data_IF_029096681192
#
_entry.id   IF_029096681192
#
_cell.length_a   1.000
_cell.length_b   1.000
_cell.length_c   1.000
_cell.angle_alpha   90.00
_cell.angle_beta   90.00
_cell.angle_gamma   90.00
#
_symmetry.space_group_name_H-M   'P 1'
#
loop_
_entity.id
_entity.type
_entity.pdbx_description
1 polymer ?
#
# COMPACT_ATOMS: atom_id res chain seq x y z
N UNK A 1 1.54 -14.49 -42.38
CA UNK A 1 2.49 -13.55 -42.50
C UNK A 1 4.08 -13.56 -42.03
N UNK A 2 4.61 -14.17 -42.84
CA UNK A 2 6.34 -14.48 -43.00
C UNK A 2 6.50 -13.13 -42.73
N UNK A 3 7.09 -13.01 -41.47
CA UNK A 3 8.20 -11.92 -40.92
C UNK A 3 9.53 -11.96 -41.69
N UNK A 4 10.28 -11.84 -42.77
CA UNK A 4 11.40 -11.41 -42.90
C UNK A 4 12.52 -11.81 -41.88
N UNK A 5 13.95 -12.54 -42.24
CA UNK A 5 14.34 -12.53 -40.77
C UNK A 5 14.97 -10.97 -40.26
N UNK A 6 15.24 -10.08 -41.62
CA UNK A 6 15.76 -8.86 -41.49
C UNK A 6 14.56 -8.06 -40.38
N UNK A 7 13.43 -8.56 -40.25
CA UNK A 7 12.39 -7.61 -39.47
C UNK A 7 12.50 -8.28 -37.97
N UNK A 8 12.56 -9.84 -37.75
CA UNK A 8 13.44 -10.19 -36.47
C UNK A 8 14.46 -9.31 -35.73
N UNK A 9 15.51 -9.00 -36.62
CA UNK A 9 17.02 -8.19 -36.13
C UNK A 9 16.59 -6.58 -35.54
N UNK A 10 15.75 -6.52 -36.48
CA UNK A 10 15.27 -5.42 -35.85
C UNK A 10 14.21 -5.10 -34.80
N UNK A 11 13.95 -5.74 -34.76
CA UNK A 11 12.62 -6.15 -33.32
C UNK A 11 13.65 -6.14 -32.25
N UNK A 12 14.86 -6.92 -32.34
CA UNK A 12 15.59 -7.59 -31.46
C UNK A 12 16.19 -6.55 -30.80
N UNK A 13 16.99 -5.44 -31.54
CA UNK A 13 17.40 -4.51 -31.62
C UNK A 13 16.89 -3.28 -31.14
N UNK A 14 15.79 -3.08 -31.17
CA UNK A 14 15.01 -1.91 -30.32
C UNK A 14 14.36 -2.35 -28.87
N UNK A 15 13.85 -3.79 -28.89
CA UNK A 15 13.71 -4.40 -27.47
C UNK A 15 15.41 -4.77 -26.33
N UNK A 16 16.67 -4.74 -27.26
CA UNK A 16 17.62 -4.18 -26.51
C UNK A 16 18.02 -2.73 -26.38
N UNK A 17 17.57 -2.29 -27.46
CA UNK A 17 17.80 -0.70 -27.08
C UNK A 17 17.06 0.29 -25.66
N UNK A 18 15.63 -0.66 -26.03
CA UNK A 18 14.48 0.00 -24.72
C UNK A 18 15.35 -0.48 -23.57
N UNK A 19 15.80 -1.70 -23.33
CA UNK A 19 16.20 -2.45 -21.89
C UNK A 19 17.14 -1.49 -21.46
N UNK A 20 18.34 -1.43 -22.84
CA UNK A 20 19.47 -0.38 -21.85
C UNK A 20 19.26 1.00 -21.83
N UNK A 21 17.59 1.65 -22.39
CA UNK A 21 17.59 2.98 -21.71
C UNK A 21 16.73 2.64 -20.18
N UNK A 22 16.29 1.79 -19.98
CA UNK A 22 15.38 1.56 -18.78
C UNK A 22 16.57 1.17 -17.68
N UNK A 23 17.76 0.67 -18.37
CA UNK A 23 18.28 0.13 -17.26
C UNK A 23 19.32 1.42 -16.96
N UNK A 24 20.04 2.26 -18.13
CA UNK A 24 20.50 3.76 -17.57
C UNK A 24 19.95 4.78 -17.11
N UNK A 25 18.69 4.44 -17.01
CA UNK A 25 17.82 5.37 -16.17
C UNK A 25 17.47 5.04 -14.68
N UNK A 26 17.47 3.92 -14.48
CA UNK A 26 17.41 3.02 -13.51
C UNK A 26 18.96 3.23 -12.30
N UNK A 27 19.90 3.24 -13.12
CA UNK A 27 21.20 3.62 -12.26
C UNK A 27 21.27 5.33 -12.08
N UNK A 28 20.98 6.56 -12.88
CA UNK A 28 21.07 7.90 -12.40
C UNK A 28 20.73 8.33 -10.99
N UNK A 29 19.21 7.44 -10.49
CA UNK A 29 18.97 8.09 -9.42
C UNK A 29 19.54 7.52 -7.95
N UNK A 30 20.77 7.32 -7.94
CA UNK A 30 21.66 6.78 -6.71
C UNK A 30 23.32 7.47 -6.51
N UNK A 31 22.93 8.99 -7.15
CA UNK A 31 24.11 9.93 -6.63
C UNK A 31 24.12 10.80 -5.80
N UNK A 32 23.20 11.14 -5.12
CA UNK A 32 22.61 11.80 -4.00
C UNK A 32 22.36 11.77 -2.85
N UNK A 33 23.20 10.87 -2.03
CA UNK A 33 23.39 10.85 -0.64
C UNK A 33 24.16 11.91 0.31
N UNK A 34 23.27 12.96 0.40
CA UNK A 34 22.93 14.22 1.44
C UNK A 34 22.66 13.42 2.56
N UNK A 35 23.51 13.36 4.08
CA UNK A 35 23.18 12.72 4.95
C UNK A 35 21.64 13.95 5.42
N UNK A 36 20.80 13.71 4.64
CA UNK A 36 19.41 14.35 4.95
C UNK A 36 18.83 13.34 5.66
N UNK A 37 18.57 13.70 7.32
CA UNK A 37 17.93 13.34 8.04
C UNK A 37 16.43 12.92 7.38
N UNK A 38 16.57 11.45 7.11
CA UNK A 38 15.18 10.65 6.65
C UNK A 38 14.22 11.62 7.76
N UNK A 39 13.35 12.32 7.42
CA UNK A 39 12.18 12.72 7.83
C UNK A 39 11.75 11.82 9.17
N UNK A 40 11.88 11.60 10.06
CA UNK A 40 11.56 10.51 10.94
C UNK A 40 10.29 11.59 11.84
N UNK A 41 8.93 10.88 11.35
CA UNK A 41 7.68 11.71 11.72
C UNK A 41 7.76 11.70 13.12
N UNK A 42 7.55 13.03 13.57
CA UNK A 42 7.75 13.29 15.00
C UNK A 42 6.64 11.98 15.64
N UNK A 43 7.30 11.38 16.50
CA UNK A 43 6.02 10.67 17.46
C UNK A 43 4.97 11.02 18.14
N UNK A 44 5.35 12.85 18.39
CA UNK A 44 4.40 13.86 18.80
C UNK A 44 3.25 14.55 18.23
N UNK A 45 3.31 13.77 16.25
CA UNK A 45 2.39 14.11 15.56
C UNK A 45 0.73 13.76 16.24
N UNK A 46 -0.18 14.70 16.39
CA UNK A 46 -1.39 14.76 17.01
C UNK A 46 -2.09 13.55 15.99
N UNK A 47 -1.72 13.63 14.81
CA UNK A 47 -2.44 12.65 13.87
C UNK A 47 -2.14 11.19 14.57
N UNK A 48 -0.90 10.96 14.85
CA UNK A 48 -0.22 9.53 14.91
C UNK A 48 0.03 9.26 16.45
N UNK A 49 -0.31 9.69 17.59
CA UNK A 49 -0.30 10.19 18.67
C UNK A 49 -0.47 8.87 19.43
N UNK A 50 -1.83 8.49 19.13
CA UNK A 50 -2.87 7.00 19.45
C UNK A 50 -2.30 5.95 18.47
N UNK A 51 -1.19 5.38 17.65
CA UNK A 51 -0.89 4.36 16.93
C UNK A 51 -0.03 3.95 17.69
N UNK A 52 -0.13 2.13 18.13
CA UNK A 52 0.41 1.60 18.33
C UNK A 52 0.59 0.70 17.21
N UNK A 53 1.71 0.92 16.84
CA UNK A 53 2.35 0.15 15.83
C UNK A 53 2.80 -0.97 15.98
N UNK A 54 2.78 -2.48 15.78
CA UNK A 54 3.42 -3.92 16.14
C UNK A 54 4.99 -3.49 15.74
N UNK A 55 6.00 -4.09 16.80
CA UNK A 55 7.25 -4.01 15.64
C UNK A 55 7.25 -4.99 14.85
N UNK A 56 8.89 -4.42 13.65
CA UNK A 56 8.97 -5.18 12.93
C UNK A 56 8.66 -6.31 12.72
N UNK A 57 9.85 -7.08 13.91
CA UNK A 57 9.93 -8.57 13.91
C UNK A 57 8.69 -9.12 14.59
N UNK A 58 7.20 -8.93 14.51
CA UNK A 58 6.14 -9.50 15.39
C UNK A 58 5.49 -10.76 14.34
N UNK A 59 5.53 -11.63 15.07
CA UNK A 59 5.24 -13.17 14.32
C UNK A 59 3.92 -13.09 14.09
N UNK A 60 2.79 -11.95 14.30
CA UNK A 60 1.28 -12.44 14.49
C UNK A 60 0.47 -12.19 13.43
N UNK A 61 -0.75 -12.00 13.59
CA UNK A 61 -1.59 -11.55 12.09
C UNK A 61 -0.99 -9.71 11.67
N UNK A 62 -0.89 -9.55 10.67
CA UNK A 62 -0.97 -8.39 10.01
C UNK A 62 -1.44 -7.63 8.99
N UNK A 63 -1.90 -6.24 9.71
CA UNK A 63 -2.97 -5.71 8.58
C UNK A 63 -1.71 -4.86 7.98
N UNK A 64 -2.10 -4.82 6.51
CA UNK A 64 -1.69 -3.98 5.49
C UNK A 64 -2.25 -3.61 4.73
N UNK A 65 -2.38 -2.42 4.37
CA UNK A 65 -2.41 -1.33 3.48
C UNK A 65 -1.61 -1.30 2.06
N UNK A 66 -2.65 -2.08 1.06
CA UNK A 66 -1.68 -2.74 -0.08
C UNK A 66 -1.41 -0.94 -1.25
N UNK A 67 -2.77 -0.26 -1.22
CA UNK A 67 -2.99 0.75 -2.24
C UNK A 67 -4.48 1.35 -1.31
N UNK A 68 -4.41 2.75 -1.46
CA UNK A 68 -5.39 3.62 -1.88
C UNK A 68 -5.28 4.84 -2.91
N UNK A 69 -6.50 4.92 -3.52
CA UNK A 69 -6.78 5.45 -4.64
C UNK A 69 -8.06 5.97 -5.13
N UNK A 70 -8.27 6.46 -6.21
CA UNK A 70 -9.69 7.22 -6.67
C UNK A 70 -10.33 6.29 -7.41
N UNK A 71 -11.77 6.02 -7.81
CA UNK A 71 -12.16 5.23 -8.14
C UNK A 71 -13.46 6.06 -9.08
N UNK A 72 -13.72 7.06 -9.99
CA UNK A 72 -14.79 7.34 -10.50
C UNK A 72 -15.98 6.40 -11.31
N UNK A 73 -17.21 6.52 -10.86
CA UNK A 73 -17.44 5.40 -11.30
C UNK A 73 -18.72 5.73 -12.79
N UNK A 74 -17.74 6.59 -13.25
CA UNK A 74 -17.45 7.10 -14.96
C UNK A 74 -16.43 7.58 -15.25
N UNK A 75 -16.03 6.83 -16.53
CA UNK A 75 -14.81 7.69 -17.95
C UNK A 75 -15.20 9.27 -17.93
N UNK A 76 -16.22 9.52 -17.71
CA UNK A 76 -17.21 11.07 -18.05
C UNK A 76 -17.03 11.93 -16.43
N UNK A 77 -16.19 11.79 -15.74
CA UNK A 77 -16.78 12.26 -14.68
C UNK A 77 -17.79 11.88 -13.63
N UNK A 78 -17.83 10.75 -13.49
CA UNK A 78 -18.41 10.16 -12.55
C UNK A 78 -18.16 10.92 -10.67
N UNK A 79 -18.89 10.35 -9.78
CA UNK A 79 -18.43 10.71 -8.52
C UNK A 79 -17.79 10.12 -7.72
N UNK A 80 -16.39 11.04 -7.35
CA UNK A 80 -15.17 10.50 -6.81
C UNK A 80 -15.23 9.94 -5.38
N UNK A 81 -14.68 8.59 -5.48
CA UNK A 81 -14.82 7.57 -4.07
C UNK A 81 -13.12 7.57 -3.54
N UNK A 82 -12.78 7.78 -2.63
CA UNK A 82 -11.36 6.80 -2.15
C UNK A 82 -11.77 6.21 -1.82
N UNK A 83 -11.04 4.96 -2.35
CA UNK A 83 -11.16 3.14 -1.96
C UNK A 83 -9.54 3.07 -1.26
N UNK A 84 -9.34 1.91 -0.28
CA UNK A 84 -8.38 1.33 0.52
C UNK A 84 -8.56 -0.37 0.30
N UNK A 85 -7.35 -0.73 -0.36
CA UNK A 85 -7.07 -1.85 -1.07
C UNK A 85 -5.78 -2.42 0.63
N UNK A 86 -6.85 -3.25 1.18
CA UNK A 86 -6.25 -3.87 2.29
C UNK A 86 -5.86 -5.36 2.43
N UNK A 87 -5.43 -5.94 3.38
CA UNK A 87 -4.73 -7.66 2.82
C UNK A 87 -4.77 -7.23 4.56
N UNK A 88 -5.23 -8.97 5.36
CA UNK A 88 -4.67 -9.69 6.46
C UNK A 88 -3.91 -10.56 5.82
N UNK A 89 -2.24 -10.97 7.07
CA UNK A 89 -1.43 -11.94 6.56
C UNK A 89 -1.54 -12.68 8.17
N UNK A 90 -1.08 -13.78 7.84
CA UNK A 90 -0.51 -14.28 9.16
C UNK A 90 0.57 -14.88 9.22
N UNK A 91 1.50 -14.81 9.75
CA UNK A 91 2.91 -15.58 9.80
C UNK A 91 3.07 -17.34 9.74
N UNK A 92 2.83 -17.66 11.05
CA UNK A 92 2.92 -19.50 11.94
C UNK A 92 1.24 -19.23 11.88
N UNK A 93 0.63 -18.57 12.99
CA UNK A 93 -0.58 -19.25 13.81
C UNK A 93 -2.13 -19.06 12.30
N UNK A 94 -2.73 -19.74 11.66
CA UNK A 94 -4.00 -19.42 11.38
C UNK A 94 -4.78 -18.50 12.42
N UNK A 95 -4.94 -17.64 11.36
CA UNK A 95 -6.22 -16.89 12.39
C UNK A 95 -7.98 -16.91 11.59
N UNK A 96 -8.43 -16.96 12.59
CA UNK A 96 -9.86 -17.36 12.13
C UNK A 96 -10.92 -16.46 12.42
N UNK A 97 -11.39 -15.73 11.27
CA UNK A 97 -12.31 -14.43 11.39
C UNK A 97 -13.79 -14.95 10.60
N UNK A 98 -14.77 -14.32 11.24
CA UNK A 98 -15.73 -14.73 10.70
C UNK A 98 -16.31 -14.23 9.89
N UNK A 99 -17.34 -14.52 9.28
CA UNK A 99 -17.66 -14.08 7.88
C UNK A 99 -19.05 -13.99 7.78
N UNK A 100 -19.87 -12.93 7.57
CA UNK A 100 -19.01 -11.20 6.92
C UNK A 100 -18.44 -11.07 7.93
N UNK A 101 -17.33 -10.34 7.41
CA UNK A 101 -16.33 -9.71 8.53
C UNK A 101 -17.89 -8.46 9.19
N UNK A 102 -16.97 -8.03 10.27
CA UNK A 102 -18.14 -7.72 11.12
C UNK A 102 -18.31 -6.60 10.58
N UNK A 103 -19.80 -5.77 10.49
CA UNK A 103 -20.49 -4.11 10.02
C UNK A 103 -19.38 -3.45 11.01
N UNK A 104 -18.78 -2.20 10.81
CA UNK A 104 -18.12 -1.45 11.20
C UNK A 104 -17.31 -1.65 11.96
N UNK A 105 -16.24 -2.77 11.51
CA UNK A 105 -15.14 -3.57 11.64
C UNK A 105 -13.56 -2.72 11.32
N UNK A 106 -13.66 -1.32 10.58
CA UNK A 106 -12.55 -0.77 10.02
C UNK A 106 -12.72 0.56 10.41
N UNK A 107 -11.62 1.14 11.19
CA UNK A 107 -11.53 2.61 10.91
C UNK A 107 -10.52 3.24 10.22
N UNK A 108 -10.01 4.00 9.43
CA UNK A 108 -9.43 5.13 8.71
C UNK A 108 -9.10 6.42 9.56
N UNK A 109 -7.85 6.98 9.47
CA UNK A 109 -7.49 8.45 9.23
C UNK A 109 -6.62 8.27 7.91
N UNK A 110 -6.62 9.41 7.62
CA UNK A 110 -5.78 10.30 6.53
C UNK A 110 -5.20 11.66 7.32
N UNK A 111 -3.97 11.46 7.62
CA UNK A 111 -2.92 12.69 8.22
C UNK A 111 -2.27 12.94 6.59
N UNK A 112 -2.05 14.53 6.91
CA UNK A 112 -1.55 15.23 6.27
C UNK A 112 -0.35 15.37 6.39
N UNK A 113 0.28 15.27 5.06
CA UNK A 113 1.92 15.41 4.90
C UNK A 113 2.46 16.72 5.60
N UNK A 114 3.63 16.98 6.39
CA UNK A 114 4.42 17.08 7.06
C UNK A 114 3.32 17.82 8.68
N UNK A 115 2.91 17.00 8.71
CA UNK A 115 1.76 17.05 10.03
C UNK A 115 0.92 18.25 10.25
N UNK A 116 0.69 18.57 9.37
CA UNK A 116 -0.65 19.39 9.08
C UNK A 116 -1.88 19.27 9.41
N UNK A 117 -1.94 17.96 10.27
CA UNK A 117 -2.78 17.73 10.84
C UNK A 117 -4.19 16.26 10.31
N UNK A 118 -5.12 16.56 10.85
CA UNK A 118 -6.23 15.09 10.03
C UNK A 118 -6.93 15.73 8.70
N UNK A 119 -7.10 14.76 7.94
CA UNK A 119 -7.47 15.31 6.88
C UNK A 119 -8.65 14.82 6.63
N UNK A 120 -9.04 13.33 7.25
CA UNK A 120 -10.09 12.03 6.86
C UNK A 120 -10.14 11.89 8.31
N UNK A 121 -11.56 10.99 8.67
CA UNK A 121 -11.42 10.11 10.03
C UNK A 121 -12.85 9.64 9.59
N UNK A 122 -13.03 7.87 9.56
CA UNK A 122 -14.06 7.75 9.75
C UNK A 122 -14.32 6.68 10.66
N UNK A 123 -14.75 6.15 10.99
CA UNK A 123 -15.08 4.56 11.96
C UNK A 123 -15.90 3.89 11.94
N UNK A 124 -16.20 2.63 12.41
CA UNK A 124 -17.46 2.27 12.35
C UNK A 124 -17.62 1.61 10.29
N UNK A 125 -16.72 1.56 9.69
CA UNK A 125 -17.00 0.92 8.24
C UNK A 125 -17.04 -0.13 8.06
N UNK A 126 -17.72 -0.63 7.21
CA UNK A 126 -17.89 -1.96 6.45
C UNK A 126 -16.69 -2.28 5.35
N UNK A 127 -16.19 -3.39 5.66
CA UNK A 127 -15.85 -3.55 4.06
C UNK A 127 -16.93 -3.95 2.86
N UNK A 128 -16.32 -3.51 1.64
CA UNK A 128 -17.16 -3.96 0.47
C UNK A 128 -16.76 -4.94 -0.03
N UNK A 129 -15.69 -5.30 -0.40
CA UNK A 129 -15.47 -6.53 -1.14
C UNK A 129 -14.40 -7.36 0.10
N UNK A 130 -14.43 -8.24 -0.21
CA UNK A 130 -14.05 -9.42 1.02
C UNK A 130 -13.65 -10.99 -0.07
N UNK A 131 -12.13 -10.74 -0.35
CA UNK A 131 -11.87 -12.32 -1.57
C UNK A 131 -10.80 -12.60 0.19
N UNK A 132 -11.11 -13.71 0.28
CA UNK A 132 -9.93 -14.96 0.70
C UNK A 132 -10.63 -16.58 0.48
N UNK A 133 -9.77 -17.73 1.01
CA UNK A 133 -10.68 -19.15 0.91
C UNK A 133 -11.50 -18.90 2.55
N UNK A 134 -13.02 -19.80 1.72
CA UNK A 134 -13.39 -19.91 2.68
C UNK A 134 -14.52 -18.21 2.87
N UNK A 135 -14.67 -17.06 2.24
CA UNK A 135 -15.20 -15.78 2.33
C UNK A 135 -16.62 -15.84 2.52
N UNK A 136 -17.34 -17.20 2.39
CA UNK A 136 -18.47 -17.00 1.75
C UNK A 136 -19.38 -17.80 2.86
N UNK A 137 -19.45 -18.22 3.95
CA UNK A 137 -20.09 -18.34 5.31
C UNK A 137 -19.31 -18.99 5.61
N UNK A 138 -19.57 -18.49 7.21
CA UNK A 138 -18.88 -19.07 8.90
C UNK A 138 -17.98 -18.30 9.29
N UNK A 139 -16.65 -19.19 8.94
CA UNK A 139 -15.56 -18.63 9.15
C UNK A 139 -14.47 -18.68 8.17
N UNK A 140 -13.94 -17.74 8.14
CA UNK A 140 -13.02 -17.42 6.79
C UNK A 140 -11.47 -18.01 7.66
N UNK A 141 -10.15 -18.65 7.17
CA UNK A 141 -9.26 -18.84 7.71
C UNK A 141 -7.98 -18.13 7.04
N UNK A 142 -7.59 -17.41 7.68
CA UNK A 142 -6.29 -16.71 7.34
C UNK A 142 -5.31 -17.23 7.32
N UNK A 143 -4.44 -17.60 6.15
CA UNK A 143 -2.75 -18.39 6.40
C UNK A 143 -1.97 -17.28 5.86
N UNK A 144 -0.85 -18.25 5.50
CA UNK A 144 0.52 -17.44 5.00
C UNK A 144 0.01 -17.62 3.67
N UNK A 145 -0.60 -18.88 2.73
CA UNK A 145 -0.72 -19.19 1.74
C UNK A 145 -2.29 -18.53 1.44
N UNK A 146 -2.97 -18.35 2.23
CA UNK A 146 -4.65 -17.76 2.15
C UNK A 146 -4.78 -16.51 2.67
N UNK A 147 -3.99 -15.16 2.55
CA UNK A 147 -4.14 -14.36 2.97
C UNK A 147 -5.62 -13.32 2.96
N UNK A 148 -6.08 -12.77 3.49
CA UNK A 148 -7.77 -12.02 3.11
C UNK A 148 -7.54 -10.79 3.06
N UNK A 149 -8.11 -10.59 1.97
CA UNK A 149 -8.47 -9.31 0.94
C UNK A 149 -9.35 -8.65 1.16
N UNK A 150 -9.42 -6.84 1.30
CA UNK A 150 -10.85 -6.34 1.30
C UNK A 150 -10.41 -4.96 1.00
N UNK A 151 -11.43 -4.22 0.32
CA UNK A 151 -11.83 -2.79 0.44
C UNK A 151 -12.48 -2.31 1.09
N UNK A 152 -11.75 -0.93 1.35
CA UNK A 152 -12.94 0.07 2.45
C UNK A 152 -13.18 0.96 1.25
N UNK A 153 -14.34 1.78 1.61
CA UNK A 153 -14.50 3.03 0.90
C UNK A 153 -14.40 4.16 1.73
N UNK A 154 -13.91 5.16 1.95
CA UNK A 154 -14.03 6.42 2.85
C UNK A 154 -15.03 7.38 2.43
N UNK A 155 -16.01 7.69 3.12
CA UNK A 155 -17.03 8.30 3.17
C UNK A 155 -16.99 9.86 2.78
N UNK A 156 -17.08 10.78 2.13
CA UNK A 156 -17.30 11.99 1.78
C UNK A 156 -17.56 12.83 3.09
N UNK A 157 -18.37 12.08 4.09
CA UNK A 157 -18.42 12.79 5.50
C UNK A 157 -17.34 12.69 6.63
N UNK A 158 -16.42 11.81 6.22
CA UNK A 158 -15.09 11.33 6.62
C UNK A 158 -14.14 12.75 6.72
N UNK A 159 -14.23 13.53 5.90
CA UNK A 159 -13.37 14.72 5.24
C UNK A 159 -13.61 15.74 6.42
N UNK A 160 -12.20 16.57 7.19
CA UNK A 160 -12.76 17.48 7.78
C UNK A 160 -12.97 18.78 6.70
N UNK A 161 -13.54 19.89 8.06
CA UNK A 161 -13.81 20.97 6.89
C UNK A 161 -12.24 21.45 6.12
N UNK A 162 -12.78 22.07 5.38
CA UNK A 162 -11.29 22.76 4.70
C UNK A 162 -10.68 21.61 3.66
N UNK A 163 -10.99 19.85 3.74
CA UNK A 163 -10.73 19.35 2.95
C UNK A 163 -11.97 18.73 1.82
N UNK A 164 -11.45 18.31 0.63
CA UNK A 164 -12.43 17.77 -0.51
C UNK A 164 -11.88 16.44 -0.49
N UNK A 165 -12.54 16.13 -1.57
CA UNK A 165 -12.08 14.17 -1.79
C UNK A 165 -10.76 14.35 -2.93
N UNK A 166 -10.84 15.40 -4.06
CA UNK A 166 -9.79 15.83 -4.31
C UNK A 166 -8.58 16.18 -3.91
N UNK A 167 -8.59 16.57 -2.12
CA UNK A 167 -7.03 16.82 -1.21
C UNK A 167 -6.33 15.28 -1.23
N UNK A 168 -7.21 14.98 -1.14
CA UNK A 168 -7.13 13.29 -0.82
C UNK A 168 -6.68 12.33 -1.49
N UNK A 169 -6.90 12.79 -3.33
CA UNK A 169 -5.85 12.72 -4.23
C UNK A 169 -5.08 13.06 -4.73
N UNK A 170 -5.04 14.29 -4.89
CA UNK A 170 -4.03 15.20 -4.97
C UNK A 170 -2.68 15.31 -3.98
N UNK A 171 -2.91 14.73 -2.99
CA UNK A 171 -2.11 14.39 -2.01
C UNK A 171 -0.69 13.12 -2.29
N UNK A 172 -0.76 12.84 -3.70
CA UNK A 172 0.47 12.11 -4.39
C UNK A 172 0.91 13.37 -4.24
N UNK A 173 2.27 13.19 -4.30
CA UNK A 173 3.04 14.13 -3.87
C UNK A 173 3.97 14.64 -5.85
N UNK A 174 4.06 15.66 -6.04
CA UNK A 174 4.54 16.13 -7.11
C UNK A 174 5.54 15.09 -7.58
N UNK A 175 5.61 14.81 -9.11
CA UNK A 175 6.16 13.59 -9.24
C UNK A 175 8.01 13.86 -9.13
N UNK A 176 8.56 15.23 -8.62
CA UNK A 176 10.00 15.36 -8.05
C UNK A 176 10.03 15.51 -6.92
N UNK A 177 9.01 14.89 -5.89
CA UNK A 177 9.35 14.26 -4.30
C UNK A 177 9.37 13.01 -4.26
N UNK A 178 10.72 12.85 -3.63
CA UNK A 178 10.62 11.36 -2.97
C UNK A 178 10.50 11.29 -1.84
N UNK A 179 10.08 12.79 -1.11
CA UNK A 179 10.04 12.68 0.67
C UNK A 179 8.54 12.00 1.15
N UNK A 180 9.82 11.30 2.38
CA UNK A 180 8.67 10.73 2.54
C UNK A 180 6.85 11.52 3.64
N UNK A 181 7.76 12.73 3.85
CA UNK A 181 6.99 14.10 4.35
C UNK A 181 6.01 14.69 3.27
N UNK A 182 5.99 14.38 2.41
CA UNK A 182 5.23 14.83 1.32
C UNK A 182 3.53 13.97 0.97
N UNK A 183 4.05 12.98 1.10
CA UNK A 183 3.41 11.72 1.71
C UNK A 183 1.54 12.00 2.70
N UNK A 184 0.50 11.75 2.12
CA UNK A 184 -0.09 11.54 3.50
C UNK A 184 -0.45 10.39 4.39
N UNK A 185 -0.27 10.17 5.57
CA UNK A 185 -0.01 9.64 6.37
C UNK A 185 -1.58 8.48 6.39
N UNK A 186 -1.95 7.36 5.93
CA UNK A 186 -2.74 6.69 6.34
C UNK A 186 -2.74 5.87 7.18
N UNK A 187 -3.36 6.14 8.08
CA UNK A 187 -3.68 4.43 9.40
C UNK A 187 -4.89 3.82 9.29
N UNK A 188 -4.90 2.33 8.84
CA UNK A 188 -5.82 1.86 8.91
C UNK A 188 -5.86 1.03 10.25
N UNK A 189 -6.72 0.71 10.84
CA UNK A 189 -7.56 -0.04 11.80
C UNK A 189 -8.66 -1.01 11.95
N UNK A 190 -8.68 -2.32 11.65
CA UNK A 190 -9.56 -3.40 12.10
C UNK A 190 -9.62 -4.18 13.34
N UNK A 191 -10.54 -4.23 13.55
CA UNK A 191 -11.18 -4.72 14.76
C UNK A 191 -12.36 -6.02 14.61
N UNK A 192 -12.21 -7.34 15.09
CA UNK A 192 -12.72 -8.46 14.98
C UNK A 192 -12.99 -8.97 16.41
N UNK A 193 -14.13 -9.72 17.10
CA UNK A 193 -13.93 -10.56 18.20
C UNK A 193 -13.12 -11.81 18.10
N UNK A 194 -12.56 -12.16 16.88
CA UNK A 194 -11.88 -13.44 16.93
C UNK A 194 -10.19 -12.69 16.80
N UNK A 195 -9.73 -11.66 16.79
CA UNK A 195 -8.77 -10.83 17.76
C UNK A 195 -8.60 -10.38 19.00
N UNK A 196 -7.51 -10.79 19.44
CA UNK A 196 -7.02 -10.76 20.88
C UNK A 196 -6.72 -9.03 21.37
N UNK A 197 -6.58 -8.54 19.80
CA UNK A 197 -6.15 -6.37 19.94
C UNK A 197 -6.69 -6.40 18.24
N UNK A 198 -6.61 -4.91 18.46
CA UNK A 198 -6.61 -4.37 16.67
C UNK A 198 -5.56 -4.34 15.66
N UNK A 199 -5.87 -4.95 14.93
CA UNK A 199 -5.29 -5.21 13.89
C UNK A 199 -4.64 -3.25 12.95
N UNK A 200 -3.57 -3.11 13.14
CA UNK A 200 -3.23 -1.70 12.93
C UNK A 200 -2.02 -1.61 11.50
N UNK A 201 -2.30 -0.81 10.49
CA UNK A 201 -1.67 -0.89 9.33
C UNK A 201 -1.09 1.03 9.30
N UNK A 202 -0.22 1.38 9.12
CA UNK A 202 0.15 2.61 8.57
C UNK A 202 0.83 2.44 7.26
N UNK A 203 0.41 3.45 6.17
CA UNK A 203 0.91 3.58 4.99
C UNK A 203 1.97 3.55 4.52
N UNK A 204 2.75 4.46 5.58
CA UNK A 204 4.38 4.89 5.83
C UNK A 204 5.05 4.92 7.17
N UNK A 205 5.64 4.46 7.14
CA UNK A 205 6.75 4.35 8.35
C UNK A 205 8.10 4.42 7.16
N UNK A 206 8.62 5.98 7.66
CA UNK A 206 10.32 6.07 7.07
C UNK A 206 11.67 5.15 7.10
N UNK A 207 11.44 4.32 8.62
CA UNK A 207 12.56 3.67 8.86
C UNK A 207 12.54 2.10 7.68
N UNK A 208 11.42 2.22 6.78
CA UNK A 208 11.20 1.25 5.94
C UNK A 208 11.82 1.76 4.56
N UNK A 209 12.96 1.14 3.89
CA UNK A 209 13.30 1.37 2.61
C UNK A 209 12.43 1.21 1.48
N UNK A 210 12.37 2.04 0.41
CA UNK A 210 10.83 2.64 0.35
C UNK A 210 10.08 1.65 -0.87
N UNK A 211 9.21 1.90 -0.42
CA UNK A 211 8.21 0.62 -0.83
C UNK A 211 7.58 1.25 -2.22
N UNK A 212 8.84 1.41 -2.96
CA UNK A 212 8.72 1.02 -4.53
C UNK A 212 8.61 -0.32 -5.17
N UNK A 213 8.32 -1.32 -4.54
CA UNK A 213 8.11 -2.62 -4.71
C UNK A 213 6.36 -2.99 -4.27
N UNK A 214 5.52 -1.74 -3.88
CA UNK A 214 4.24 -1.85 -4.27
C UNK A 214 3.55 -1.86 -5.19
N UNK A 215 4.22 -1.17 -6.56
CA UNK A 215 3.76 -0.74 -7.60
C UNK A 215 4.49 -1.74 -8.67
N UNK A 216 4.23 -2.99 -8.99
CA UNK A 216 4.23 -3.82 -10.13
C UNK A 216 5.34 -4.67 -10.47
N UNK A 217 6.62 -4.22 -9.38
CA UNK A 217 7.68 -5.15 -9.92
C UNK A 217 8.01 -6.29 -9.51
N UNK A 218 7.87 -7.24 -10.32
CA UNK A 218 7.93 -8.70 -9.57
C UNK A 218 9.28 -8.60 -9.66
N UNK A 219 9.16 -9.30 -8.23
CA UNK A 219 10.23 -10.28 -7.13
C UNK A 219 11.79 -10.28 -8.54
N UNK A 220 12.77 -9.78 -8.16
CA UNK A 220 13.72 -10.34 -9.19
C UNK A 220 14.50 -11.61 -8.67
N UNK A 221 14.54 -12.52 -9.48
CA UNK A 221 15.02 -14.07 -8.75
C UNK A 221 16.83 -13.64 -8.65
N UNK A 222 17.03 -14.39 -7.43
CA UNK A 222 18.38 -13.95 -7.07
C UNK A 222 19.31 -14.62 -7.56
N UNK A 223 20.06 -13.85 -8.05
CA UNK A 223 21.23 -14.38 -9.05
C UNK A 223 22.65 -15.57 -8.46
N UNK A 224 22.25 -16.67 -9.06
CA UNK A 224 23.10 -17.67 -8.47
C UNK A 224 24.68 -17.23 -8.15
N UNK A 225 25.76 -17.92 -7.49
CA UNK A 225 26.83 -17.23 -6.97
C UNK A 225 27.58 -18.36 -7.99
N UNK A 226 28.62 -16.65 -9.52
CA UNK A 226 29.34 -17.46 -9.71
C UNK A 226 30.51 -18.49 -9.64
N UNK A 227 30.62 -19.61 -10.28
CA UNK A 227 31.65 -20.20 -9.50
C UNK A 227 32.79 -19.93 -10.59
N UNK A 228 33.37 -19.57 -9.57
CA UNK A 228 35.04 -19.35 -10.03
C UNK A 228 35.51 -20.61 -10.44
N UNK A 229 35.63 -20.93 -11.52
CA UNK A 229 36.46 -22.02 -12.08
C UNK A 229 38.05 -21.39 -12.19
N UNK A 230 39.29 -22.32 -11.41
CA UNK A 230 40.17 -21.86 -12.04
C UNK A 230 40.75 -22.85 -13.21
#
# INVERSE_FOLDING_TARGET
>A
MNLSRRSYALIAALVLGLLALAYAGSRGARGGGGDGDAATWSAEDPCLKDVSVPPVEYQGPRLTGLAHGYASESHLGGRMRFTIDATITTDRRPLALRTPLAPGSVSVRVCAPHGKGLMAQARGLSPRSVKGAGARSGRIRVTRADPLYFTVELPRSALRNGYGMRDLVQSTPKPSSNDAADYPVLVLTFTDPGLDEPLVSVSYKPDSAPTAQALGAPPRAARPPSSTRS
#
